data_IF_499266495426
#
_entry.id   IF_499266495426
#
_cell.length_a   1.000
_cell.length_b   1.000
_cell.length_c   1.000
_cell.angle_alpha   90.00
_cell.angle_beta   90.00
_cell.angle_gamma   90.00
#
_symmetry.space_group_name_H-M   'P 1'
#
loop_
_entity.id
_entity.type
_entity.pdbx_description
1 polymer ?
#
# COMPACT_ATOMS: atom_id res chain seq x y z
N UNK A 1 -4.92 -1.50 -0.93
CA UNK A 1 -3.91 -2.54 -1.23
C UNK A 1 -3.92 -3.70 -1.85
N UNK A 2 -5.23 -3.67 -2.43
CA UNK A 2 -5.74 -5.11 -3.43
C UNK A 2 -5.48 -4.61 -5.07
N UNK A 3 -5.31 -5.33 -5.53
CA UNK A 3 -5.35 -4.71 -7.54
C UNK A 3 -6.61 -4.37 -7.65
N UNK A 4 -7.74 -5.42 -7.63
CA UNK A 4 -8.96 -5.17 -7.73
C UNK A 4 -10.18 -5.27 -6.90
N UNK A 5 -11.15 -5.47 -7.03
CA UNK A 5 -12.35 -5.63 -6.15
C UNK A 5 -12.28 -6.99 -5.86
N UNK A 6 -11.95 -7.89 -6.24
CA UNK A 6 -12.25 -9.55 -6.38
C UNK A 6 -10.91 -9.68 -4.99
N UNK A 7 -9.96 -9.21 -5.50
CA UNK A 7 -9.04 -9.37 -4.15
C UNK A 7 -9.44 -8.51 -3.34
N UNK A 8 -9.66 -7.16 -3.09
CA UNK A 8 -10.06 -6.69 -2.03
C UNK A 8 -11.10 -7.60 -1.04
N UNK A 9 -12.31 -7.95 -1.89
CA UNK A 9 -13.39 -8.82 -1.18
C UNK A 9 -12.62 -10.16 -0.66
N UNK A 10 -12.07 -10.66 -1.65
CA UNK A 10 -11.06 -12.23 -0.51
C UNK A 10 -10.41 -11.59 0.77
N UNK A 11 -9.54 -10.27 0.36
CA UNK A 11 -8.48 -9.74 1.35
C UNK A 11 -9.27 -9.34 2.81
N UNK A 12 -10.49 -8.96 2.45
CA UNK A 12 -11.85 -8.48 3.58
C UNK A 12 -12.67 -9.81 3.89
N UNK A 13 -12.88 -10.97 3.47
CA UNK A 13 -13.15 -12.21 3.93
C UNK A 13 -12.12 -12.55 4.67
N UNK A 14 -10.97 -13.05 4.29
CA UNK A 14 -9.59 -13.88 5.44
C UNK A 14 -9.44 -12.97 6.84
N UNK A 15 -9.52 -11.36 6.26
CA UNK A 15 -9.35 -10.47 7.56
C UNK A 15 -10.23 -10.43 8.40
N UNK A 16 -11.60 -10.37 7.96
CA UNK A 16 -12.74 -11.07 8.77
C UNK A 16 -12.68 -12.19 9.79
N UNK A 17 -12.41 -13.57 8.97
CA UNK A 17 -12.04 -14.64 9.84
C UNK A 17 -10.96 -14.71 11.16
N UNK A 18 -9.81 -14.36 10.02
CA UNK A 18 -8.63 -13.96 11.31
C UNK A 18 -9.08 -12.62 12.57
N UNK A 19 -10.30 -11.74 12.45
CA UNK A 19 -10.81 -10.53 13.58
C UNK A 19 -11.73 -11.83 14.49
N UNK A 20 -12.29 -12.59 14.24
CA UNK A 20 -12.97 -13.36 14.96
C UNK A 20 -12.50 -14.57 15.74
N UNK A 21 -11.44 -15.22 14.97
CA UNK A 21 -10.12 -15.98 15.39
C UNK A 21 -9.20 -15.18 16.53
N UNK A 22 -9.25 -14.41 16.53
CA UNK A 22 -8.34 -13.50 17.17
C UNK A 22 -8.74 -12.24 18.51
N UNK A 23 -10.52 -12.16 18.41
CA UNK A 23 -11.87 -11.31 19.21
C UNK A 23 -10.67 -11.48 20.58
N UNK A 24 -10.53 -12.46 21.47
CA UNK A 24 -10.44 -12.86 22.70
C UNK A 24 -8.97 -11.96 22.70
N UNK A 25 -8.26 -12.14 21.80
CA UNK A 25 -6.90 -11.16 22.15
C UNK A 25 -6.96 -9.53 21.93
N UNK A 26 -7.84 -9.71 21.84
CA UNK A 26 -8.41 -7.60 21.62
C UNK A 26 -8.16 -7.26 23.11
N UNK A 27 -7.22 -6.86 23.55
CA UNK A 27 -7.15 -6.24 25.05
C UNK A 27 -7.32 -5.07 25.41
N UNK A 28 -7.91 -4.32 24.65
CA UNK A 28 -9.02 -3.05 24.68
C UNK A 28 -7.88 -1.94 25.42
N UNK A 29 -6.28 -2.06 24.42
CA UNK A 29 -5.72 -1.17 24.70
C UNK A 29 -5.64 -0.09 23.29
N UNK A 30 -6.10 0.86 23.05
CA UNK A 30 -6.19 1.53 22.22
C UNK A 30 -7.96 1.39 21.78
N UNK A 31 -8.25 1.62 20.14
CA UNK A 31 -9.87 1.32 19.68
C UNK A 31 -9.71 0.18 18.83
N UNK A 32 -10.50 -0.44 18.74
CA UNK A 32 -10.91 -1.89 18.02
C UNK A 32 -10.81 -1.52 16.54
N UNK A 33 -11.13 -0.60 16.02
CA UNK A 33 -11.09 -0.22 14.71
C UNK A 33 -9.57 -0.36 13.92
N UNK A 34 -8.38 0.80 15.21
CA UNK A 34 -7.30 0.16 14.89
C UNK A 34 -6.39 -1.21 14.67
N UNK A 35 -6.88 -1.80 15.67
CA UNK A 35 -6.77 -3.34 15.89
C UNK A 35 -6.72 -3.89 15.13
N UNK A 36 -8.51 -4.00 14.55
CA UNK A 36 -9.18 -4.90 13.05
C UNK A 36 -8.34 -4.37 12.40
N UNK A 37 -8.25 -2.77 11.75
CA UNK A 37 -7.26 -2.42 10.65
C UNK A 37 -5.48 -3.32 10.64
N UNK A 38 -4.79 -2.85 12.12
CA UNK A 38 -3.89 -3.54 11.67
C UNK A 38 -3.58 -4.99 11.49
N UNK A 39 -4.30 -5.78 11.89
CA UNK A 39 -5.01 -7.06 11.38
C UNK A 39 -5.35 -7.42 9.91
N UNK A 40 -6.03 -6.75 9.06
CA UNK A 40 -6.47 -6.36 7.99
C UNK A 40 -4.81 -6.61 6.78
N UNK A 41 -4.36 -5.32 7.17
CA UNK A 41 -3.16 -5.00 6.92
C UNK A 41 -2.21 -6.54 6.83
N UNK A 42 -1.81 -6.68 7.99
CA UNK A 42 -0.98 -8.12 8.09
C UNK A 42 -1.55 -9.00 7.07
N UNK A 43 -3.22 -9.37 7.19
CA UNK A 43 -3.94 -10.36 6.51
C UNK A 43 -3.12 -9.92 4.89
N UNK A 44 -2.98 -8.87 4.19
CA UNK A 44 -2.39 -8.75 2.99
C UNK A 44 -1.38 -8.67 2.57
N UNK A 45 -0.37 -8.61 3.86
CA UNK A 45 0.86 -8.29 3.53
C UNK A 45 1.19 -10.15 3.78
N UNK A 46 1.26 -10.69 4.21
CA UNK A 46 1.39 -11.98 4.66
C UNK A 46 1.40 -12.75 3.06
N UNK A 47 -0.20 -13.11 2.55
CA UNK A 47 -0.30 -13.25 0.84
C UNK A 47 0.73 -12.59 0.37
N UNK A 48 1.29 -10.98 0.03
CA UNK A 48 2.21 -10.88 -0.53
C UNK A 48 3.62 -11.26 -0.05
N UNK A 49 3.91 -11.40 1.10
CA UNK A 49 5.48 -12.17 1.01
C UNK A 49 5.41 -13.86 0.50
N UNK A 50 3.99 -14.45 1.08
CA UNK A 50 3.89 -15.62 0.39
C UNK A 50 3.79 -15.94 -1.18
N UNK A 51 3.74 -14.90 -1.70
CA UNK A 51 4.18 -14.57 -3.43
C UNK A 51 5.35 -14.45 -3.83
N UNK A 52 6.00 -13.46 -3.16
CA UNK A 52 7.07 -13.34 -3.22
C UNK A 52 8.00 -14.54 -3.04
N UNK A 53 8.05 -15.36 -2.19
CA UNK A 53 8.62 -16.50 -2.49
C UNK A 53 8.71 -17.49 -3.01
N UNK A 54 7.70 -16.91 -4.45
CA UNK A 54 7.79 -17.82 -5.94
C UNK A 54 8.47 -17.19 -6.71
N UNK A 55 8.62 -16.05 -6.31
CA UNK A 55 9.08 -14.98 -7.67
C UNK A 55 10.28 -14.49 -7.12
N UNK A 56 11.38 -14.91 -7.39
CA UNK A 56 12.74 -13.64 -6.94
C UNK A 56 13.16 -13.03 -8.39
N UNK A 57 12.70 -11.84 -8.36
CA UNK A 57 13.17 -10.68 -9.11
C UNK A 57 14.01 -9.42 -8.44
N UNK A 58 15.13 -9.42 -8.38
CA UNK A 58 15.82 -8.21 -7.82
C UNK A 58 15.80 -7.31 -8.55
N UNK A 59 15.19 -6.22 -8.17
CA UNK A 59 15.40 -4.75 -9.14
C UNK A 59 16.19 -3.82 -8.32
N UNK A 60 17.17 -3.28 -8.08
CA UNK A 60 18.00 -2.10 -7.57
C UNK A 60 17.87 -1.54 -8.44
N UNK A 61 17.45 0.33 -8.04
CA UNK A 61 17.30 1.52 -8.50
C UNK A 61 17.09 2.27 -7.27
N UNK A 62 18.45 3.65 -7.02
CA UNK A 62 18.13 4.63 -6.38
C UNK A 62 17.67 5.54 -7.04
N UNK A 63 16.98 6.21 -6.67
CA UNK A 63 16.53 7.48 -7.34
C UNK A 63 15.70 8.32 -6.44
N UNK A 64 16.22 9.31 -5.76
CA UNK A 64 15.19 10.41 -4.50
C UNK A 64 14.46 11.77 -5.70
N UNK A 65 13.46 11.12 -5.23
CA UNK A 65 12.41 12.45 -5.99
C UNK A 65 11.40 13.25 -5.22
N UNK A 66 11.87 14.54 -5.00
CA UNK A 66 11.24 15.50 -3.91
C UNK A 66 9.96 15.37 -4.96
N UNK A 67 8.71 15.76 -4.48
CA UNK A 67 7.18 15.79 -4.57
C UNK A 67 6.78 16.98 -4.03
N UNK A 68 6.56 18.03 -5.03
CA UNK A 68 5.22 18.94 -4.41
C UNK A 68 4.62 18.88 -5.24
N UNK A 69 2.43 19.18 -4.21
CA UNK A 69 1.69 18.91 -3.94
C UNK A 69 0.64 19.91 -4.74
N UNK A 70 0.78 20.64 -5.75
CA UNK A 70 -0.44 21.37 -6.23
C UNK A 70 -1.55 20.77 -6.28
N UNK A 71 -2.97 21.32 -5.60
CA UNK A 71 -4.33 21.21 -5.58
C UNK A 71 -4.68 20.48 -6.94
N UNK A 72 -4.99 19.32 -6.97
CA UNK A 72 -5.95 19.09 -8.47
C UNK A 72 -6.89 18.81 -8.19
N UNK A 73 -8.26 19.24 -9.22
CA UNK A 73 -9.26 18.57 -9.00
C UNK A 73 -9.85 17.32 -9.90
N UNK A 74 -8.79 16.07 -9.30
CA UNK A 74 -8.90 15.20 -8.87
C UNK A 74 -10.22 14.15 -8.14
N UNK A 75 -10.93 13.60 -8.83
CA UNK A 75 -12.04 12.65 -7.67
C UNK A 75 -10.85 11.38 -7.07
N UNK A 76 -11.63 11.40 -5.93
CA UNK A 76 -11.09 10.36 -4.81
C UNK A 76 -11.28 9.24 -5.58
N UNK A 77 -12.01 8.84 -6.21
CA UNK A 77 -12.66 7.42 -7.14
C UNK A 77 -11.32 7.21 -8.24
N UNK A 78 -11.17 8.30 -8.86
CA UNK A 78 -9.83 7.99 -10.43
C UNK A 78 -8.40 8.34 -9.27
N UNK A 79 -8.26 8.68 -8.28
CA UNK A 79 -6.51 8.45 -7.31
C UNK A 79 -6.67 7.30 -7.33
N UNK A 80 -7.82 6.78 -6.29
CA UNK A 80 -8.39 5.30 -5.98
C UNK A 80 -7.64 4.06 -6.98
N UNK A 81 -8.22 4.62 -8.12
CA UNK A 81 -7.92 3.47 -9.44
C UNK A 81 -6.79 4.16 -9.87
N UNK A 82 -6.07 4.97 -9.89
CA UNK A 82 -4.55 4.79 -10.36
C UNK A 82 -3.86 4.14 -9.28
N UNK A 83 -3.99 4.29 -8.07
CA UNK A 83 -3.18 3.59 -6.67
C UNK A 83 -3.27 1.99 -6.90
N UNK A 84 -4.66 1.87 -7.23
CA UNK A 84 -4.53 0.18 -8.05
C UNK A 84 -4.26 -0.13 -8.89
N UNK A 85 -3.75 0.28 -10.13
CA UNK A 85 -2.61 -0.13 -10.49
C UNK A 85 -0.98 0.03 -10.84
N UNK A 86 -1.09 0.87 -9.40
CA UNK A 86 0.62 0.60 -9.33
C UNK A 86 0.98 -0.67 -9.14
N UNK A 87 2.35 -0.51 -9.41
CA UNK A 87 3.28 -2.11 -9.29
C UNK A 87 2.89 -2.72 -7.62
N UNK A 88 2.58 -3.65 -7.86
CA UNK A 88 2.20 -4.47 -6.33
C UNK A 88 3.33 -4.10 -5.15
N UNK A 89 4.51 -3.90 -5.26
CA UNK A 89 5.54 -3.30 -4.69
C UNK A 89 5.32 -2.06 -3.67
N UNK A 90 5.06 -1.15 -5.08
CA UNK A 90 5.17 0.06 -5.00
C UNK A 90 3.47 0.71 -4.21
N UNK A 91 2.74 -0.08 -4.81
CA UNK A 91 1.26 0.07 -3.73
C UNK A 91 1.32 -0.16 -2.29
N UNK A 92 1.91 -1.23 -2.22
CA UNK A 92 1.94 -1.62 -0.83
C UNK A 92 2.85 -0.35 0.17
N UNK A 93 4.40 -0.34 -0.35
CA UNK A 93 4.64 1.23 -0.09
C UNK A 93 3.77 2.39 0.48
N UNK A 94 3.34 2.90 -0.80
CA UNK A 94 2.52 3.86 -1.01
C UNK A 94 1.45 3.98 0.02
N UNK A 95 0.88 3.04 0.38
CA UNK A 95 -0.91 2.63 1.39
C UNK A 95 -0.16 2.76 2.51
N UNK A 96 0.93 1.94 2.50
CA UNK A 96 1.94 1.35 4.25
C UNK A 96 1.95 3.09 4.74
N UNK A 97 2.79 3.92 4.02
CA UNK A 97 3.62 5.45 4.29
C UNK A 97 2.32 6.41 4.18
N UNK A 98 1.94 6.82 3.02
CA UNK A 98 1.25 7.67 2.58
C UNK A 98 -0.28 7.78 3.62
N UNK A 99 -0.82 6.62 3.32
CA UNK A 99 -2.39 6.89 4.15
C UNK A 99 -2.23 5.89 5.29
N UNK A 100 -1.66 5.12 6.13
CA UNK A 100 -1.35 4.51 6.93
C UNK A 100 -0.57 4.66 8.31
N UNK A 101 0.29 5.97 7.62
CA UNK A 101 1.77 6.56 8.71
C UNK A 101 2.75 6.02 9.00
N UNK A 102 3.09 4.80 8.42
CA UNK A 102 4.05 3.75 9.08
C UNK A 102 5.77 4.48 8.44
N UNK A 103 6.49 4.23 9.46
CA UNK A 103 8.25 4.50 8.63
C UNK A 103 8.61 3.88 7.50
N UNK A 104 9.63 4.45 7.28
CA UNK A 104 10.36 3.20 6.23
C UNK A 104 11.05 2.05 7.04
N UNK A 105 11.23 2.38 8.38
CA UNK A 105 11.72 1.20 8.82
C UNK A 105 10.48 0.17 8.68
N UNK A 106 9.62 0.55 9.31
CA UNK A 106 8.66 -0.10 9.70
C UNK A 106 7.90 -0.88 8.56
N UNK A 107 7.59 -0.44 7.41
CA UNK A 107 7.50 -0.48 6.24
C UNK A 107 8.72 -1.85 5.61
N UNK A 108 9.89 -1.51 6.03
CA UNK A 108 11.40 -2.63 5.51
C UNK A 108 10.84 -3.78 6.45
N UNK A 109 10.60 -3.57 7.99
CA UNK A 109 10.48 -5.58 8.62
C UNK A 109 8.95 -5.50 8.31
N UNK A 110 7.68 -5.12 7.96
CA UNK A 110 6.72 -5.46 7.21
C UNK A 110 6.78 -6.16 6.21
N UNK A 111 7.82 -5.67 5.27
CA UNK A 111 7.92 -6.13 3.35
C UNK A 111 9.22 -6.98 3.71
N UNK A 112 9.45 -7.13 4.51
CA UNK A 112 10.92 -7.93 4.32
C UNK A 112 12.08 -7.37 3.25
N UNK A 113 11.74 -5.85 2.69
CA UNK A 113 12.87 -4.89 2.36
C UNK A 113 13.79 -4.21 2.81
N UNK A 114 14.91 -3.72 2.43
CA UNK A 114 15.67 -2.88 3.32
C UNK A 114 14.64 -1.57 3.75
N UNK A 115 15.03 -0.33 4.04
CA UNK A 115 14.68 0.85 4.47
C UNK A 115 14.92 1.61 2.72
N UNK A 116 16.34 1.27 2.58
CA UNK A 116 16.71 2.02 0.99
C UNK A 116 15.45 1.82 -0.02
N UNK A 117 14.98 0.43 -0.23
CA UNK A 117 14.11 -0.30 -0.93
C UNK A 117 12.87 0.40 -0.77
N UNK A 118 12.51 0.63 0.36
CA UNK A 118 11.36 1.06 0.90
C UNK A 118 11.27 2.50 0.46
N UNK A 119 12.22 3.50 0.46
CA UNK A 119 11.76 4.85 -0.48
C UNK A 119 12.25 4.81 -1.59
N UNK A 120 13.04 4.17 -2.32
CA UNK A 120 12.81 3.92 -3.64
C UNK A 120 11.52 3.57 -3.87
N UNK A 121 11.12 2.57 -3.68
CA UNK A 121 9.40 2.03 -3.81
C UNK A 121 8.60 3.28 -3.64
N UNK A 122 8.33 4.16 -2.71
CA UNK A 122 7.60 5.53 -2.89
C UNK A 122 8.08 6.31 -3.75
N UNK A 123 9.20 6.34 -3.87
CA UNK A 123 10.03 7.16 -5.08
C UNK A 123 9.28 7.25 -6.39
N UNK A 124 9.30 6.02 -6.61
CA UNK A 124 8.81 5.13 -7.95
C UNK A 124 7.13 5.20 -8.13
N UNK A 125 6.58 4.92 -6.72
CA UNK A 125 5.03 4.88 -6.57
C UNK A 125 4.62 6.31 -7.11
N UNK A 126 5.27 7.46 -6.14
CA UNK A 126 5.13 8.72 -6.51
C UNK A 126 5.33 9.46 -7.94
N UNK A 127 6.19 9.00 -8.65
CA UNK A 127 6.63 9.17 -10.01
C UNK A 127 5.10 9.06 -11.03
N UNK A 128 5.02 7.59 -10.74
CA UNK A 128 3.86 6.56 -11.74
C UNK A 128 2.84 8.01 -11.40
N UNK A 129 1.78 7.89 -10.00
CA UNK A 129 0.86 8.61 -9.64
C UNK A 129 0.65 10.29 -10.58
N UNK A 130 2.23 10.73 -9.76
CA UNK A 130 2.21 12.02 -11.29
C UNK A 130 1.84 12.11 -12.47
N UNK A 131 2.77 11.19 -13.28
CA UNK A 131 2.76 10.95 -14.39
C UNK A 131 1.00 10.79 -15.16
N UNK A 132 0.47 9.94 -14.34
CA UNK A 132 -0.72 9.52 -14.63
C UNK A 132 -1.85 10.85 -14.94
N UNK A 133 -1.64 11.38 -13.39
CA UNK A 133 -2.60 12.86 -13.11
C UNK A 133 -2.23 13.60 -14.07
N UNK A 134 -1.04 14.03 -14.57
CA UNK A 134 -0.73 15.11 -15.44
C UNK A 134 -1.67 15.11 -16.50
N UNK A 135 -1.46 13.74 -17.10
CA UNK A 135 -1.76 13.11 -18.51
C UNK A 135 -3.59 13.11 -18.63
N UNK A 136 -4.18 13.20 -17.24
CA UNK A 136 -5.67 12.94 -17.00
C UNK A 136 -5.68 14.67 -17.06
N UNK A 137 -5.03 15.81 -16.48
CA UNK A 137 -4.77 17.07 -16.43
C UNK A 137 -5.07 17.65 -17.79
N UNK A 138 -4.12 17.21 -18.78
CA UNK A 138 -4.10 17.38 -20.56
C UNK A 138 -5.54 16.80 -21.16
N UNK A 139 -6.19 15.52 -20.86
CA UNK A 139 -7.11 15.24 -21.19
C UNK A 139 -8.37 16.32 -21.05
N UNK A 140 -8.39 16.98 -19.64
CA UNK A 140 -9.69 17.62 -19.41
C UNK A 140 -9.48 18.63 -19.64
N UNK A 141 -8.29 19.38 -19.84
CA UNK A 141 -8.30 20.86 -20.42
C UNK A 141 -8.46 21.05 -21.86
#
# INVERSE_FOLDING_TARGET
YSRNKTEAEDNLHDSFITIFDKIDQYGFKGSFEGWAKRITVNTVLQKYRKDQHLNVVSENTEDEIEVDTDGTDISLSTLLGYIQELPHKYRLTFNLYVLDGYSHKEISEMLGTSTGTSKSNLARAKAILREKIEKTKINIA
#
